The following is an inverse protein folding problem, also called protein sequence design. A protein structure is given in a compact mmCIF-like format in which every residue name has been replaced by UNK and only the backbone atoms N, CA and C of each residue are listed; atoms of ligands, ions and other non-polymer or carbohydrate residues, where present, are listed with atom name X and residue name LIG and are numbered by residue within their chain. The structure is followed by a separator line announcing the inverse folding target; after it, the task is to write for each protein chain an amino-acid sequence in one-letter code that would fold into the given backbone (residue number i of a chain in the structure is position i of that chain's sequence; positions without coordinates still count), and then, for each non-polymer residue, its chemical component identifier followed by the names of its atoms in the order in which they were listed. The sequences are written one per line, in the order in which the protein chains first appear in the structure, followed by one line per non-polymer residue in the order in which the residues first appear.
data_IF_167558184548
#
_entry.id   IF_167558184548
#
_cell.length_a   1.000
_cell.length_b   1.000
_cell.length_c   1.000
_cell.angle_alpha   90.00
_cell.angle_beta   90.00
_cell.angle_gamma   90.00
#
_symmetry.space_group_name_H-M   'P 1'
#
loop_
_entity.id
_entity.type
_entity.pdbx_description
1 polymer ?
#
# COMPACT_ATOMS: atom_id res chain seq x y z
N UNK A 1 3.70 1.07 2.46
CA UNK A 1 5.52 0.60 2.05
C UNK A 1 6.02 1.58 1.51
N UNK A 2 7.26 2.22 1.88
CA UNK A 2 8.02 3.28 1.41
C UNK A 2 8.76 2.97 -0.10
N UNK A 3 8.45 1.97 -0.32
CA UNK A 3 9.06 1.54 -1.79
C UNK A 3 7.70 1.55 -2.74
N UNK A 4 6.19 2.21 -2.23
CA UNK A 4 5.15 2.06 -2.82
C UNK A 4 3.74 1.04 -2.81
N UNK A 5 4.61 -0.21 -2.42
CA UNK A 5 3.05 -1.22 -2.33
C UNK A 5 2.29 -1.07 -0.94
N UNK A 6 0.99 -1.02 -1.45
CA UNK A 6 -0.11 -0.80 -0.72
C UNK A 6 -1.30 -1.47 -0.18
N UNK A 7 -1.74 -1.37 0.52
CA UNK A 7 -3.19 -2.25 1.15
C UNK A 7 -4.15 -1.42 1.53
N UNK A 8 -5.79 -1.45 1.33
CA UNK A 8 -6.59 -1.47 2.59
C UNK A 8 -7.06 -2.29 2.96
N UNK A 9 -6.87 -2.42 4.51
CA UNK A 9 -7.26 -3.53 5.07
C UNK A 9 -8.49 -2.96 5.96
N UNK A 10 -8.97 -3.74 7.33
CA UNK A 10 -10.05 -3.70 7.97
C UNK A 10 -9.58 -4.16 9.24
N UNK A 11 -10.14 -3.44 10.36
CA UNK A 11 -9.16 -4.43 11.90
C UNK A 11 -10.07 -5.88 11.75
N UNK A 12 -11.18 -6.29 11.51
CA UNK A 12 -11.46 -7.88 11.56
C UNK A 12 -10.95 -8.67 10.75
N UNK A 13 -9.97 -8.84 9.58
CA UNK A 13 -9.31 -9.58 8.98
C UNK A 13 -8.18 -9.82 9.19
N UNK A 14 -7.85 -11.38 9.22
CA UNK A 14 -6.33 -11.65 9.52
C UNK A 14 -5.63 -10.95 8.61
N UNK A 15 -4.48 -11.10 9.18
CA UNK A 15 -3.02 -9.70 9.14
C UNK A 15 -2.75 -9.87 7.49
N UNK A 16 -2.79 -11.18 6.73
CA UNK A 16 -2.82 -11.06 5.17
C UNK A 16 -3.91 -11.57 4.37
N UNK A 17 -5.04 -11.05 4.77
CA UNK A 17 -6.25 -10.38 4.33
C UNK A 17 -6.04 -9.28 3.86
N UNK A 18 -7.30 -8.82 3.49
CA UNK A 18 -7.07 -7.27 2.60
C UNK A 18 -8.92 -7.68 1.98
N UNK A 19 -8.92 -5.45 1.96
CA UNK A 19 -9.94 -5.41 1.34
C UNK A 19 -9.30 -5.41 -0.14
N UNK A 20 -8.46 -4.66 -0.47
CA UNK A 20 -7.98 -4.57 -1.60
C UNK A 20 -6.36 -4.01 -1.46
N UNK A 21 -5.81 -5.24 -2.82
CA UNK A 21 -4.24 -5.39 -2.94
C UNK A 21 -3.32 -4.50 -3.51
N UNK A 22 -2.59 -4.17 -3.63
CA UNK A 22 -2.25 -3.24 -4.51
C UNK A 22 -0.51 -3.57 -4.88
N UNK A 23 -0.03 -5.04 -5.05
CA UNK A 23 1.01 -6.07 -5.31
C UNK A 23 2.22 -5.16 -5.85
N UNK A 24 1.58 -4.16 -7.03
CA UNK A 24 2.85 -3.96 -7.53
C UNK A 24 3.14 -2.52 -7.57
N UNK A 25 3.64 -2.11 -6.89
CA UNK A 25 3.86 -1.10 -6.88
C UNK A 25 4.44 0.13 -7.90
N UNK A 26 5.23 -1.05 -8.50
CA UNK A 26 6.00 -0.04 -10.32
C UNK A 26 4.65 1.03 -10.93
N UNK A 27 3.53 -0.22 -10.83
CA UNK A 27 2.15 0.59 -12.45
C UNK A 27 1.42 1.57 -11.09
N UNK A 28 1.76 1.71 -10.25
CA UNK A 28 1.24 2.75 -9.40
C UNK A 28 1.17 4.03 -9.74
N UNK A 29 0.22 5.16 -9.81
CA UNK A 29 0.49 6.27 -10.32
C UNK A 29 -0.26 6.99 -9.28
N UNK A 30 0.06 8.58 -9.85
CA UNK A 30 -0.62 9.57 -7.91
C UNK A 30 -2.08 9.47 -8.47
N UNK A 31 -2.60 9.27 -9.27
CA UNK A 31 -4.34 8.86 -9.52
C UNK A 31 -4.67 7.76 -8.92
N UNK A 32 -3.95 6.46 -9.32
CA UNK A 32 -4.34 5.14 -8.32
C UNK A 32 -4.18 5.80 -7.04
N UNK A 33 -3.20 6.39 -6.37
CA UNK A 33 -3.30 6.64 -4.65
C UNK A 33 -4.45 7.61 -4.11
N UNK A 34 -4.55 8.27 -4.99
CA UNK A 34 -6.10 9.02 -5.41
C UNK A 34 -7.36 8.42 -5.03
N UNK A 35 -7.49 7.03 -6.03
CA UNK A 35 -8.40 6.13 -6.05
C UNK A 35 -8.46 5.19 -4.65
N UNK A 36 -7.31 4.97 -4.28
CA UNK A 36 -7.24 4.04 -2.84
C UNK A 36 -7.82 4.80 -2.17
N UNK A 37 -7.11 6.14 -1.83
CA UNK A 37 -7.51 7.05 -0.85
C UNK A 37 -9.26 7.26 -0.86
N UNK A 38 -9.58 7.23 -2.03
CA UNK A 38 -11.45 7.81 -2.23
C UNK A 38 -12.01 6.32 -1.57
N UNK A 39 -11.93 4.94 -1.72
CA UNK A 39 -11.96 3.75 -1.60
C UNK A 39 -12.38 3.29 -0.27
N UNK A 40 -11.17 3.57 0.28
CA UNK A 40 -10.85 3.45 2.17
C UNK A 40 -11.86 4.39 2.76
N UNK A 41 -11.68 5.78 2.18
CA UNK A 41 -12.97 6.55 3.00
C UNK A 41 -13.95 6.06 2.34
N UNK A 42 -14.79 5.44 1.57
CA UNK A 42 -15.89 5.19 1.46
C UNK A 42 -16.15 3.25 2.36
N UNK A 43 -15.41 2.82 1.91
CA UNK A 43 -15.46 2.01 2.95
C UNK A 43 -15.36 1.92 4.73
N UNK A 44 -14.53 3.13 5.22
CA UNK A 44 -15.14 3.45 6.51
C UNK A 44 -16.65 4.21 6.45
N UNK A 45 -17.02 4.25 5.17
CA UNK A 45 -18.70 4.63 5.50
C UNK A 45 -19.37 3.77 5.47
N UNK A 46 -19.35 2.19 5.55
CA UNK A 46 -19.75 1.31 5.43
C UNK A 46 -20.53 1.02 3.64
N UNK A 47 -19.66 2.15 2.58
CA UNK A 47 -20.54 1.86 1.50
C UNK A 47 -19.26 0.21 0.88
N UNK A 48 -20.09 0.10 -0.45
CA UNK A 48 -19.12 -1.07 -1.17
C UNK A 48 -18.99 0.03 -2.54
N UNK A 49 -17.58 0.14 -2.23
CA UNK A 49 -17.07 0.54 -3.87
C UNK A 49 -17.05 -0.04 -4.66
N UNK A 50 -17.21 -0.20 -6.07
CA UNK A 50 -16.28 -1.14 -7.01
C UNK A 50 -14.54 -0.90 -6.54
N UNK A 51 -14.04 -1.95 -6.49
CA UNK A 51 -12.63 -1.60 -6.09
C UNK A 51 -11.61 -0.48 -7.11
N UNK A 52 -10.60 -0.29 -6.89
CA UNK A 52 -10.02 0.42 -7.89
C UNK A 52 -9.45 -0.74 -8.94
N UNK A 53 -9.17 -0.03 -10.13
CA UNK A 53 -8.83 -0.39 -11.50
C UNK A 53 -7.35 -0.90 -11.05
N UNK A 54 -7.02 -2.32 -11.25
CA UNK A 54 -5.55 -2.97 -10.86
C UNK A 54 -4.89 -2.82 -12.23
N UNK A 55 -3.34 -2.44 -12.57
CA UNK A 55 -2.53 -2.86 -13.77
C UNK A 55 -1.87 -3.89 -13.49
N UNK A 56 -1.94 -4.65 -13.99
CA UNK A 56 -1.11 -5.88 -14.28
C UNK A 56 0.20 -5.90 -15.34
N UNK A 57 1.14 -5.59 -14.74
CA UNK A 57 2.61 -5.77 -15.42
C UNK A 57 3.32 -6.67 -15.25
N UNK A 58 3.29 -7.89 -16.46
CA UNK A 58 3.80 -9.46 -16.36
C UNK A 58 5.10 -8.87 -16.44
N UNK A 59 5.68 -7.75 -16.85
CA UNK A 59 7.12 -7.72 -16.57
C UNK A 59 7.43 -7.00 -15.44
N UNK A 60 6.68 -6.41 -14.31
CA UNK A 60 7.31 -5.97 -13.15
C UNK A 60 7.85 -6.85 -12.38
N UNK A 61 7.82 -7.78 -12.17
CA UNK A 61 8.84 -9.03 -11.77
C UNK A 61 10.11 -9.07 -12.40
N UNK A 62 10.07 -9.61 -13.32
CA UNK A 62 11.60 -9.72 -14.23
C UNK A 62 12.61 -8.19 -13.73
N UNK A 63 12.09 -6.79 -14.09
CA UNK A 63 12.83 -5.80 -13.79
C UNK A 63 12.18 -5.16 -12.48
N UNK A 64 11.37 -5.53 -11.26
CA UNK A 64 11.92 -4.39 -10.67
C UNK A 64 11.63 -5.50 -9.23
N UNK A 65 11.55 -6.79 -9.26
CA UNK A 65 12.18 -8.05 -8.11
C UNK A 65 13.21 -7.28 -7.31
N UNK A 66 14.44 -7.45 -7.03
CA UNK A 66 15.66 -7.56 -7.36
C UNK A 66 15.24 -6.05 -6.82
N UNK A 67 15.16 -4.95 -7.04
CA UNK A 67 15.13 -3.37 -6.71
C UNK A 67 14.47 -3.64 -5.60
N UNK A 68 12.70 -3.96 -5.30
CA UNK A 68 11.65 -3.91 -4.31
C UNK A 68 12.48 -4.84 -3.15
N UNK A 69 13.13 -5.60 -3.65
CA UNK A 69 13.95 -6.32 -2.14
C UNK A 69 15.44 -5.35 -1.50
N UNK A 70 15.58 -5.03 -2.46
CA UNK A 70 17.03 -3.76 -2.21
C UNK A 70 16.29 -2.89 -0.66
N UNK A 71 15.07 -1.99 -1.79
CA UNK A 71 14.20 -1.88 -0.50
C UNK A 71 13.87 -1.41 0.97
N UNK A 72 13.00 -3.22 0.39
CA UNK A 72 12.71 -3.98 1.90
C UNK A 72 13.86 -4.31 2.56
N UNK A 73 14.95 -4.46 2.08
CA UNK A 73 16.17 -4.78 3.29
C UNK A 73 16.16 -3.55 3.58
N UNK A 74 16.30 -2.31 3.51
CA UNK A 74 16.63 -1.51 4.05
C UNK A 74 15.85 -0.36 4.69
N UNK A 75 14.44 -0.48 4.21
CA UNK A 75 13.17 -0.37 5.12
C UNK A 75 13.30 -1.11 6.38
N UNK A 76 13.51 -2.57 6.61
CA UNK A 76 13.26 -3.44 7.42
C UNK A 76 14.96 -3.05 8.90
N UNK A 77 15.81 -2.16 7.89
CA UNK A 77 16.98 -2.06 9.23
C UNK A 77 16.32 -0.91 9.84
N UNK A 78 15.01 -0.47 10.12
CA UNK A 78 14.32 0.88 10.80
C UNK A 78 13.11 0.13 12.05
N UNK A 79 12.85 -1.05 11.84
CA UNK A 79 12.38 -1.94 12.77
C UNK A 79 12.59 -1.95 14.19
N UNK A 80 11.53 -1.27 15.01
CA UNK A 80 11.99 -1.10 16.21
C UNK A 80 10.76 -1.97 17.42
N UNK A 81 11.18 -3.15 17.61
CA UNK A 81 10.17 -4.38 18.04
C UNK A 81 9.61 -3.33 19.45
N UNK A 82 10.08 -3.01 19.99
CA UNK A 82 9.84 -1.80 21.14
C UNK A 82 8.94 -0.62 21.37
N UNK A 83 8.87 -0.09 20.08
CA UNK A 83 8.15 1.14 19.75
C UNK A 83 7.01 0.65 19.18
N UNK A 84 5.68 1.53 19.62
CA UNK A 84 4.63 1.60 18.94
C UNK A 84 4.43 2.61 18.13
N UNK A 85 2.80 2.28 17.08
CA UNK A 85 3.01 3.43 16.27
C UNK A 85 2.66 5.11 16.70
N UNK A 86 3.45 5.84 16.22
CA UNK A 86 3.27 7.13 16.36
C UNK A 86 2.52 8.19 15.15
N UNK A 87 1.73 9.05 15.75
CA UNK A 87 1.01 10.08 15.21
C UNK A 87 2.09 11.00 14.26
N UNK A 88 1.79 11.39 12.91
CA UNK A 88 2.67 12.12 12.29
C UNK A 88 1.64 13.40 11.39
N UNK A 89 2.68 14.68 11.64
CA UNK A 89 1.76 16.00 10.84
C UNK A 89 2.45 15.85 9.63
N UNK A 90 1.17 16.04 8.35
CA UNK A 90 1.92 16.14 7.14
C UNK A 90 1.42 17.07 6.69
N UNK A 91 2.57 18.29 6.13
CA UNK A 91 2.90 19.70 5.82
C UNK A 91 2.93 19.00 4.43
N UNK A 92 2.25 20.13 3.87
CA UNK A 92 2.19 19.83 2.26
C UNK A 92 2.68 21.76 1.54
N UNK A 93 4.04 21.81 1.43
CA UNK A 93 4.21 22.91 0.74
C UNK A 93 4.31 23.40 -0.59
#
# INVERSE_FOLDING_TARGET
QSRGTTVIHQRDLFPLQNIELFPQAPVLTLETYRNIGRNAARYAKGDSPAPVPQISDQMARPKYQAIAAVFHIRETEFVDASKKPMDLEVRFN
#
